data_IF_330618429280
#
_entry.id   IF_330618429280
#
_cell.length_a   1.000
_cell.length_b   1.000
_cell.length_c   1.000
_cell.angle_alpha   90.00
_cell.angle_beta   90.00
_cell.angle_gamma   90.00
#
_symmetry.space_group_name_H-M   'P 1'
#
loop_
_entity.id
_entity.type
_entity.pdbx_description
1 polymer ?
#
# COMPACT_ATOMS: atom_id res chain seq x y z
N UNK A 1 6.20 -15.97 2.72
CA UNK A 1 4.88 -16.45 2.42
C UNK A 1 4.68 -17.44 1.45
N UNK A 2 4.04 -18.53 1.92
CA UNK A 2 4.14 -19.63 0.51
C UNK A 2 3.51 -19.30 -0.90
N UNK A 3 4.46 -19.77 -1.99
CA UNK A 3 4.17 -18.89 -3.73
C UNK A 3 2.84 -19.68 -3.76
N UNK A 4 2.15 -21.21 -3.05
CA UNK A 4 1.06 -21.31 -3.39
C UNK A 4 0.07 -20.38 -3.53
N UNK A 5 0.37 -20.00 -1.96
CA UNK A 5 -1.51 -18.89 -1.08
C UNK A 5 -1.72 -17.41 -2.10
N UNK A 6 -0.42 -17.04 -2.79
CA UNK A 6 -0.24 -15.94 -3.27
C UNK A 6 -1.18 -16.49 -4.86
N UNK A 7 -0.31 -17.59 -5.57
CA UNK A 7 -1.57 -18.04 -6.90
C UNK A 7 -2.50 -18.38 -6.57
N UNK A 8 -2.69 -18.71 -5.37
CA UNK A 8 -4.58 -19.20 -4.80
C UNK A 8 -5.19 -18.00 -5.19
N UNK A 9 -4.75 -16.77 -4.14
CA UNK A 9 -5.72 -15.70 -4.38
C UNK A 9 -6.09 -14.35 -5.25
N UNK A 10 -4.84 -15.25 -6.28
CA UNK A 10 -4.67 -14.37 -7.79
C UNK A 10 -5.75 -15.03 -9.23
N UNK A 11 -6.01 -16.43 -8.26
CA UNK A 11 -7.05 -17.03 -9.26
C UNK A 11 -8.52 -17.03 -9.40
N UNK A 12 -8.38 -16.60 -7.78
CA UNK A 12 -10.03 -16.36 -6.69
C UNK A 12 -10.89 -15.54 -7.53
N UNK A 13 -10.54 -14.29 -8.28
CA UNK A 13 -11.65 -13.23 -8.72
C UNK A 13 -12.08 -14.49 -10.24
N UNK A 14 -11.32 -15.35 -10.94
CA UNK A 14 -11.74 -15.58 -11.97
C UNK A 14 -12.62 -17.16 -11.72
N UNK A 15 -12.35 -17.52 -10.78
CA UNK A 15 -13.11 -18.65 -9.84
C UNK A 15 -14.73 -18.03 -9.80
N UNK A 16 -14.48 -16.92 -9.09
CA UNK A 16 -15.97 -16.14 -8.25
C UNK A 16 -16.62 -15.81 -9.62
N UNK A 17 -15.10 -15.23 -10.59
CA UNK A 17 -16.57 -14.38 -11.82
C UNK A 17 -17.32 -16.42 -12.50
N UNK A 18 -16.78 -17.65 -12.34
CA UNK A 18 -17.32 -18.56 -13.23
C UNK A 18 -18.59 -18.88 -12.17
N UNK A 19 -18.35 -18.37 -11.16
CA UNK A 19 -19.43 -19.40 -9.93
C UNK A 19 -20.74 -17.92 -10.43
N UNK A 20 -20.54 -16.70 -10.67
CA UNK A 20 -21.45 -15.49 -10.74
C UNK A 20 -22.23 -16.11 -12.25
N UNK A 21 -21.36 -16.47 -13.37
CA UNK A 21 -22.04 -17.21 -14.65
C UNK A 21 -23.32 -18.35 -13.93
N UNK A 22 -22.74 -18.81 -13.21
CA UNK A 22 -23.76 -20.46 -12.78
C UNK A 22 -23.96 -20.20 -11.17
N UNK A 23 -24.76 -18.87 -11.45
CA UNK A 23 -25.72 -18.76 -10.14
C UNK A 23 -26.77 -19.18 -10.70
N UNK A 24 -27.25 -19.71 -9.52
CA UNK A 24 -29.08 -19.97 -9.90
C UNK A 24 -29.88 -19.25 -9.05
N UNK A 25 -30.75 -18.33 -9.66
CA UNK A 25 -31.12 -16.81 -9.48
C UNK A 25 -32.23 -16.34 -8.95
N UNK A 26 -33.02 -18.00 -9.60
CA UNK A 26 -34.18 -17.99 -8.52
C UNK A 26 -34.38 -18.91 -7.33
N UNK A 27 -33.01 -19.26 -6.66
CA UNK A 27 -32.78 -19.48 -5.50
C UNK A 27 -32.20 -18.43 -4.70
N UNK A 28 -32.94 -17.99 -3.73
CA UNK A 28 -32.14 -16.58 -3.17
C UNK A 28 -31.46 -16.98 -1.90
N UNK A 29 -31.15 -18.48 -1.46
CA UNK A 29 -30.01 -18.92 -0.52
C UNK A 29 -28.93 -19.08 -1.20
N UNK A 30 -28.52 -19.46 -2.80
CA UNK A 30 -27.30 -19.22 -3.46
C UNK A 30 -27.26 -18.06 -4.04
N UNK A 31 -28.45 -16.93 -4.61
CA UNK A 31 -27.87 -15.44 -4.51
C UNK A 31 -27.09 -14.34 -3.48
N UNK A 32 -27.71 -14.88 -2.41
CA UNK A 32 -27.12 -14.28 -0.62
C UNK A 32 -26.13 -15.18 -0.56
N UNK A 33 -25.25 -16.36 -0.53
CA UNK A 33 -24.34 -17.13 -0.36
C UNK A 33 -23.13 -16.71 -1.31
N UNK A 34 -23.83 -16.21 -2.71
CA UNK A 34 -22.73 -15.18 -3.87
C UNK A 34 -22.24 -13.93 -3.16
N UNK A 35 -23.32 -13.35 -2.88
CA UNK A 35 -22.77 -12.45 -2.26
C UNK A 35 -22.16 -12.36 -1.21
N UNK A 36 -22.52 -12.90 -0.11
CA UNK A 36 -21.46 -12.99 1.04
C UNK A 36 -19.77 -13.28 1.00
N UNK A 37 -19.92 -14.33 0.06
CA UNK A 37 -18.57 -14.79 -0.39
C UNK A 37 -18.01 -13.40 -1.11
N UNK A 38 -18.67 -12.66 -2.02
CA UNK A 38 -17.82 -11.78 -2.55
C UNK A 38 -17.47 -10.56 -1.69
N UNK A 39 -18.13 -10.19 -1.10
CA UNK A 39 -18.06 -9.37 0.61
C UNK A 39 -16.98 -9.21 0.95
N UNK A 40 -16.86 -10.95 1.63
CA UNK A 40 -15.74 -11.73 2.37
C UNK A 40 -14.13 -11.99 1.82
N UNK A 41 -14.48 -12.04 0.34
CA UNK A 41 -13.19 -11.75 -0.74
C UNK A 41 -12.70 -10.45 -0.53
N UNK A 42 -13.55 -8.91 -1.01
CA UNK A 42 -13.27 -8.00 -0.61
C UNK A 42 -12.79 -7.59 0.11
N UNK A 43 -13.09 -7.89 1.71
CA UNK A 43 -12.62 -7.13 2.65
C UNK A 43 -11.17 -7.94 3.32
N UNK A 44 -11.17 -9.56 2.90
CA UNK A 44 -9.65 -10.00 2.57
C UNK A 44 -8.75 -8.98 1.61
N UNK A 45 -9.11 -8.65 0.42
CA UNK A 45 -8.76 -7.71 -0.39
C UNK A 45 -8.12 -6.64 0.46
N UNK A 46 -8.92 -6.04 1.09
CA UNK A 46 -9.08 -4.76 1.85
C UNK A 46 -7.60 -4.70 3.02
N UNK A 47 -8.13 -5.75 3.82
CA UNK A 47 -6.90 -5.81 4.61
C UNK A 47 -5.33 -6.47 4.14
N UNK A 48 -5.45 -6.77 3.05
CA UNK A 48 -4.23 -7.13 2.55
C UNK A 48 -3.67 -5.88 1.71
N UNK A 49 -4.42 -4.66 1.41
CA UNK A 49 -3.85 -3.89 1.03
C UNK A 49 -3.54 -2.61 1.92
N UNK A 50 -4.48 -2.73 2.75
CA UNK A 50 -4.09 -2.10 4.28
C UNK A 50 -2.92 -2.62 5.32
N UNK A 51 -2.64 -3.85 5.34
CA UNK A 51 -1.49 -4.03 5.12
C UNK A 51 0.26 -4.09 5.15
N UNK A 52 -0.56 -3.67 3.34
CA UNK A 52 0.68 -3.49 2.45
C UNK A 52 0.96 -2.17 2.70
N UNK A 53 0.26 -1.37 3.05
CA UNK A 53 0.11 -0.03 3.45
C UNK A 53 0.58 0.01 4.70
N UNK A 54 0.29 -0.41 6.00
CA UNK A 54 0.86 -0.29 7.06
C UNK A 54 2.20 -0.48 7.25
N UNK A 55 2.61 -1.61 6.76
CA UNK A 55 3.88 -1.96 6.08
C UNK A 55 4.53 -0.87 5.63
N UNK A 56 4.28 -0.46 4.85
CA UNK A 56 4.81 0.71 4.30
C UNK A 56 5.26 1.94 4.74
N UNK A 57 4.05 2.19 5.67
CA UNK A 57 4.36 2.83 6.46
C UNK A 57 5.23 2.62 7.21
N UNK A 58 5.19 1.85 7.82
CA UNK A 58 6.29 1.62 8.89
C UNK A 58 7.69 1.65 8.69
N UNK A 59 8.10 0.88 7.21
CA UNK A 59 9.33 0.90 6.83
C UNK A 59 9.88 2.00 6.32
N UNK A 60 8.95 3.44 6.14
CA UNK A 60 9.01 4.60 5.66
C UNK A 60 9.05 5.86 6.75
N UNK A 61 8.22 5.33 7.47
CA UNK A 61 7.58 6.57 8.86
C UNK A 61 8.92 6.35 10.18
N UNK A 62 9.43 5.25 10.05
CA UNK A 62 10.91 5.39 11.07
C UNK A 62 11.88 6.10 10.34
N UNK A 63 11.66 7.06 11.01
CA UNK A 63 13.15 8.03 11.13
C UNK A 63 14.40 8.16 10.70
N UNK A 64 14.36 7.92 9.43
CA UNK A 64 16.04 7.73 8.68
C UNK A 64 15.86 8.86 7.97
N UNK A 65 14.72 9.63 7.12
CA UNK A 65 15.12 10.38 6.76
C UNK A 65 14.96 11.97 7.25
N UNK A 66 14.56 11.99 8.72
CA UNK A 66 15.21 12.82 9.79
C UNK A 66 16.67 12.82 10.29
N UNK A 67 16.99 12.02 10.54
CA UNK A 67 18.31 11.63 11.38
C UNK A 67 19.32 11.30 10.40
N UNK A 68 19.62 11.12 8.80
CA UNK A 68 20.76 10.92 8.06
C UNK A 68 21.55 12.05 8.52
N UNK A 69 22.57 12.04 8.90
CA UNK A 69 23.97 12.69 9.43
C UNK A 69 24.17 13.63 8.07
N UNK A 70 24.02 12.96 7.36
CA UNK A 70 24.69 13.81 5.24
C UNK A 70 23.81 14.32 4.79
N UNK A 71 21.77 13.96 5.29
CA UNK A 71 20.92 15.41 4.45
C UNK A 71 21.30 16.22 5.82
N UNK A 72 21.37 15.97 6.98
CA UNK A 72 21.66 17.51 7.96
C UNK A 72 22.87 18.07 7.85
N UNK A 73 23.94 17.76 7.50
CA UNK A 73 24.89 18.39 7.10
C UNK A 73 24.90 18.99 5.40
N UNK A 74 23.80 18.47 4.77
CA UNK A 74 23.72 19.24 3.47
C UNK A 74 22.87 20.51 3.34
N UNK A 75 21.99 20.38 4.61
CA UNK A 75 21.20 21.40 5.21
C UNK A 75 21.99 22.73 5.86
N UNK A 76 22.91 22.35 6.49
CA UNK A 76 23.96 23.26 7.09
C UNK A 76 25.40 23.69 6.07
N UNK A 77 25.21 22.91 5.17
CA UNK A 77 26.12 23.31 3.63
C UNK A 77 25.32 24.75 3.07
N UNK A 78 23.64 23.94 2.86
CA UNK A 78 22.88 25.30 2.32
C UNK A 78 23.01 26.57 2.54
N UNK A 79 22.99 25.83 4.13
CA UNK A 79 22.52 27.88 5.30
C UNK A 79 23.79 28.41 4.92
N UNK A 80 25.12 27.89 4.84
CA UNK A 80 26.71 28.20 5.03
C UNK A 80 26.69 29.03 3.46
N UNK A 81 26.18 28.27 2.53
CA UNK A 81 26.10 28.86 1.22
C UNK A 81 25.39 29.99 1.04
N UNK A 82 24.13 29.92 1.28
CA UNK A 82 23.64 31.22 1.83
C UNK A 82 23.84 32.38 1.93
N UNK A 83 24.66 32.01 3.30
CA UNK A 83 24.98 32.87 4.31
C UNK A 83 26.49 33.91 3.71
N UNK A 84 27.00 32.97 2.53
CA UNK A 84 28.33 33.46 1.79
C UNK A 84 27.64 34.47 0.90
N UNK A 85 26.64 33.92 0.09
CA UNK A 85 26.25 34.23 -0.62
C UNK A 85 25.58 35.74 -0.83
N UNK A 86 25.18 35.97 0.36
CA UNK A 86 24.69 37.16 1.04
C UNK A 86 25.41 38.45 1.46
N UNK A 87 26.73 38.11 1.71
CA UNK A 87 27.79 38.80 1.96
C UNK A 87 28.59 39.36 1.61
N UNK A 88 28.37 38.75 -0.44
CA UNK A 88 29.17 39.32 -1.18
C UNK A 88 28.53 40.36 -2.45
N UNK A 89 27.66 41.75 -1.47
CA UNK A 89 27.19 42.48 -2.20
C UNK A 89 27.57 43.68 -1.44
N UNK A 90 28.32 44.08 -0.19
CA UNK A 90 28.86 45.12 -0.13
C UNK A 90 30.35 45.33 -0.43
N UNK A 91 30.95 45.84 -1.72
CA UNK A 91 31.96 46.89 -1.75
C UNK A 91 32.74 46.96 -2.65
#
# INVERSE_FOLDING_TARGET
MGKIIQKLIRWMPVVLFVLLLMVDRDNPVHVVGFISLLLIYTTILIMRILYAKERWHKEYDDSELGSNPSIQKMSDLKEKLEEQDGTGQEG
#
